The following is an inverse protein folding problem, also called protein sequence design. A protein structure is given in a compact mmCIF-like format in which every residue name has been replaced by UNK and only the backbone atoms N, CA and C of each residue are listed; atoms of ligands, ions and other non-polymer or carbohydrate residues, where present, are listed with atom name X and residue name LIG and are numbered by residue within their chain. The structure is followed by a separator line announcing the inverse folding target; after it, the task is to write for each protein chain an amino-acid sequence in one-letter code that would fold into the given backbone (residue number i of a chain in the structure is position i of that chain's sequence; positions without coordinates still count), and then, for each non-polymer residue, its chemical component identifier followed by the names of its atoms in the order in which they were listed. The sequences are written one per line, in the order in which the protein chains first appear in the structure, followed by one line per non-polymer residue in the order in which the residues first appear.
data_IF_703231498341
#
_entry.id   IF_703231498341
#
_cell.length_a   1.000
_cell.length_b   1.000
_cell.length_c   1.000
_cell.angle_alpha   90.00
_cell.angle_beta   90.00
_cell.angle_gamma   90.00
#
_symmetry.space_group_name_H-M   'P 1'
#
loop_
_entity.id
_entity.type
_entity.pdbx_description
1 polymer ?
#
# COMPACT_ATOMS: atom_id res chain seq x y z
N UNK A 1 -19.85 -5.91 -0.19
CA UNK A 1 -19.08 -6.22 1.11
C UNK A 1 -17.77 -6.35 1.50
N UNK A 2 -17.63 -5.89 2.76
CA UNK A 2 -16.54 -5.73 2.85
C UNK A 2 -15.31 -6.87 2.59
N UNK A 3 -14.34 -7.40 1.37
CA UNK A 3 -13.58 -7.95 0.96
C UNK A 3 -12.65 -8.70 2.40
N UNK A 4 -12.34 -8.03 3.33
CA UNK A 4 -10.97 -7.63 4.52
C UNK A 4 -10.07 -7.29 4.43
N UNK A 5 -9.77 -7.15 2.99
CA UNK A 5 -8.59 -6.33 2.52
C UNK A 5 -8.42 -4.58 3.57
N UNK A 6 -6.71 -4.44 3.49
CA UNK A 6 -6.95 -3.09 4.44
C UNK A 6 -7.09 -2.22 3.24
N UNK A 7 -7.73 -1.17 4.33
CA UNK A 7 -7.48 0.29 3.39
C UNK A 7 -6.35 1.14 3.21
N UNK A 8 -5.77 1.49 1.81
CA UNK A 8 -4.84 2.33 1.87
C UNK A 8 -5.15 3.76 1.06
N UNK A 9 -4.23 4.47 1.05
CA UNK A 9 -4.12 5.84 0.29
C UNK A 9 -3.66 5.15 -1.23
N UNK A 10 -4.73 5.60 -2.22
CA UNK A 10 -3.61 5.04 -3.68
C UNK A 10 -3.02 6.14 -4.36
N UNK A 11 -3.43 7.05 -3.88
CA UNK A 11 -3.06 8.66 -4.63
C UNK A 11 -3.12 10.03 -3.48
N UNK A 12 -2.12 9.53 -2.24
CA UNK A 12 -1.18 11.02 -1.87
C UNK A 12 0.16 11.37 -1.80
N UNK A 13 0.96 12.02 -0.46
CA UNK A 13 1.87 12.46 -0.23
C UNK A 13 2.39 11.32 0.28
N UNK A 14 1.71 9.91 0.89
CA UNK A 14 2.46 8.54 0.97
C UNK A 14 1.78 7.85 0.72
N UNK A 15 1.63 7.29 -0.49
CA UNK A 15 1.28 6.17 -1.33
C UNK A 15 1.07 4.82 -0.69
N UNK A 16 -0.19 4.17 -0.21
CA UNK A 16 -0.30 2.85 0.29
C UNK A 16 -0.15 2.99 1.44
N UNK A 17 0.01 4.57 2.12
CA UNK A 17 -0.56 4.23 3.67
C UNK A 17 -1.57 3.88 4.28
N UNK A 18 -2.30 3.22 5.36
CA UNK A 18 -3.06 3.14 5.69
C UNK A 18 -3.49 3.91 7.02
N UNK A 19 -4.76 3.71 7.24
CA UNK A 19 -5.28 4.60 8.44
C UNK A 19 -4.11 4.52 9.53
N UNK A 20 -3.48 3.94 10.00
CA UNK A 20 -2.38 3.84 10.54
C UNK A 20 -1.39 4.91 9.94
N UNK A 21 -0.89 6.34 10.18
CA UNK A 21 0.16 6.91 9.47
C UNK A 21 1.56 5.85 9.80
N UNK A 22 2.05 5.08 10.52
CA UNK A 22 3.64 4.22 10.29
C UNK A 22 2.80 3.39 9.77
N UNK A 23 2.11 2.79 9.20
CA UNK A 23 1.89 1.46 8.54
C UNK A 23 1.32 1.71 6.79
N UNK A 24 2.15 0.54 6.06
CA UNK A 24 1.92 0.44 4.99
C UNK A 24 1.52 -0.33 4.74
N UNK A 25 0.48 -1.11 3.33
CA UNK A 25 0.20 -2.45 2.75
C UNK A 25 0.52 -2.26 1.00
N UNK A 26 0.53 -3.36 0.40
CA UNK A 26 0.25 -3.34 -0.72
C UNK A 26 0.19 -4.89 -1.39
N UNK A 27 -0.19 -5.75 -2.46
CA UNK A 27 -0.38 -6.33 -3.08
C UNK A 27 -2.12 -6.85 -2.55
N UNK A 28 -1.72 -8.40 -2.29
CA UNK A 28 -3.30 -9.39 -1.89
C UNK A 28 -3.84 -8.90 -0.60
N UNK A 29 -2.84 -8.25 0.16
CA UNK A 29 -3.58 -7.56 1.54
C UNK A 29 -4.46 -6.38 1.34
N UNK A 30 -4.09 -5.54 0.08
CA UNK A 30 -5.17 -4.40 -0.49
C UNK A 30 -6.44 -4.82 -1.41
N UNK A 31 -5.86 -5.58 -2.18
CA UNK A 31 -6.55 -5.68 -3.36
C UNK A 31 -7.22 -6.89 -3.96
N UNK A 32 -6.88 -8.04 -2.54
CA UNK A 32 -7.29 -9.30 -3.21
C UNK A 32 -6.37 -10.35 -3.46
N UNK A 33 -6.71 -11.85 -3.66
CA UNK A 33 -5.30 -12.11 -4.46
C UNK A 33 -5.92 -11.84 -6.05
N UNK A 34 -4.56 -11.85 -6.64
CA UNK A 34 -4.60 -10.88 -7.78
C UNK A 34 -2.69 -11.98 -8.38
N UNK A 35 -2.32 -11.03 -9.20
CA UNK A 35 -0.99 -11.61 -9.85
C UNK A 35 -0.08 -11.10 -9.48
N UNK A 36 1.23 -11.97 -9.29
CA UNK A 36 2.53 -11.66 -8.49
C UNK A 36 2.80 -10.16 -9.24
N UNK A 37 2.93 -10.31 -10.28
CA UNK A 37 3.52 -8.86 -10.59
C UNK A 37 2.87 -7.37 -9.91
N UNK A 38 1.55 -7.08 -10.02
CA UNK A 38 0.81 -6.11 -9.17
C UNK A 38 0.89 -6.09 -8.04
N UNK A 39 1.22 -6.68 -6.89
CA UNK A 39 1.94 -7.13 -5.72
C UNK A 39 3.33 -6.56 -5.48
N UNK A 40 3.94 -7.33 -6.60
CA UNK A 40 5.34 -6.54 -6.78
C UNK A 40 5.50 -4.93 -7.61
N UNK A 41 4.84 -4.02 -7.62
CA UNK A 41 4.57 -3.08 -8.36
C UNK A 41 3.46 -2.23 -7.22
N UNK A 42 2.84 -2.69 -6.39
CA UNK A 42 2.14 -2.18 -5.35
C UNK A 42 3.45 -2.20 -4.39
N UNK A 43 4.27 -3.00 -3.76
CA UNK A 43 5.45 -3.06 -3.20
C UNK A 43 6.42 -2.21 -2.72
N UNK A 44 6.77 -1.66 -4.34
CA UNK A 44 7.70 -0.72 -4.64
C UNK A 44 6.72 1.00 -4.48
N UNK A 45 5.45 0.82 -4.69
CA UNK A 45 5.14 2.28 -4.46
C UNK A 45 4.71 2.48 -2.67
N UNK A 46 4.56 1.34 -2.38
CA UNK A 46 4.53 1.53 -0.67
C UNK A 46 5.76 1.82 -0.22
N UNK A 47 6.97 1.07 -0.84
CA UNK A 47 8.24 1.46 -0.03
C UNK A 47 8.49 3.14 -0.83
N UNK A 48 8.09 3.27 -1.45
CA UNK A 48 8.33 4.84 -2.23
C UNK A 48 7.58 5.53 -1.16
N UNK A 49 6.22 5.27 -0.36
CA UNK A 49 5.25 6.26 0.48
C UNK A 49 6.70 6.24 1.57
N UNK A 50 7.08 5.01 1.95
CA UNK A 50 7.62 4.73 3.42
C UNK A 50 8.85 5.53 3.29
N UNK A 51 9.80 5.88 2.25
CA UNK A 51 10.64 6.37 2.20
C UNK A 51 10.15 8.74 2.40
N UNK A 52 9.29 8.90 1.64
CA UNK A 52 8.84 10.15 2.22
C UNK A 52 8.30 9.92 3.18
N UNK A 53 7.62 9.20 3.50
CA UNK A 53 7.19 9.12 5.36
C UNK A 53 8.11 9.80 6.28
N UNK A 54 9.43 8.73 5.95
CA UNK A 54 10.71 8.99 6.82
C UNK A 54 11.62 10.29 6.44
N UNK A 55 11.46 10.90 4.96
CA UNK A 55 12.38 11.69 4.40
C UNK A 55 13.58 11.42 3.91
N UNK A 56 13.44 10.18 3.79
CA UNK A 56 14.56 9.84 2.71
C UNK A 56 14.70 9.24 1.39
#
# INVERSE_FOLDING_TARGET
MPNGCVRVDSIGEHPFQTTNPKVFAGGDMVRGSDLVVTAVFEGREAATGICRYLGV
#
